data_IF_422563003640
#
_entry.id   IF_422563003640
#
_cell.length_a   1.000
_cell.length_b   1.000
_cell.length_c   1.000
_cell.angle_alpha   90.00
_cell.angle_beta   90.00
_cell.angle_gamma   90.00
#
_symmetry.space_group_name_H-M   'P 1'
#
loop_
_entity.id
_entity.type
_entity.pdbx_description
1 polymer ?
#
# COMPACT_ATOMS: atom_id res chain seq x y z
N UNK A 1 9.80 -21.13 9.39
CA UNK A 1 8.15 -20.87 8.90
C UNK A 1 7.99 -21.35 7.69
N UNK A 2 8.01 -22.73 7.41
CA UNK A 2 7.66 -22.71 5.71
C UNK A 2 6.81 -23.87 5.84
N UNK A 3 5.90 -23.54 5.37
CA UNK A 3 4.81 -24.63 5.11
C UNK A 3 4.55 -24.41 3.46
N UNK A 4 4.87 -25.31 2.96
CA UNK A 4 4.64 -26.67 2.17
C UNK A 4 3.56 -25.92 0.95
N UNK A 5 4.28 -24.84 0.31
CA UNK A 5 3.62 -24.47 -0.99
C UNK A 5 4.63 -23.64 -1.54
N UNK A 6 5.26 -24.26 -2.25
CA UNK A 6 6.31 -23.72 -3.41
C UNK A 6 6.02 -22.23 -4.14
N UNK A 7 5.38 -21.81 -3.59
CA UNK A 7 5.23 -20.01 -4.04
C UNK A 7 5.18 -18.78 -2.71
N UNK A 8 6.17 -18.67 -1.83
CA UNK A 8 6.39 -17.12 -1.04
C UNK A 8 5.88 -16.39 -2.34
N UNK A 9 4.82 -15.36 -1.81
CA UNK A 9 4.51 -14.23 -2.80
C UNK A 9 6.05 -13.42 -3.03
N UNK A 10 5.92 -12.91 -4.07
CA UNK A 10 6.95 -12.02 -4.19
C UNK A 10 6.20 -10.53 -3.93
N UNK A 11 7.64 -9.98 -3.16
CA UNK A 11 7.81 -8.28 -3.37
C UNK A 11 6.42 -7.75 -3.88
N UNK A 12 6.96 -7.86 -5.36
CA UNK A 12 6.00 -7.40 -6.61
C UNK A 12 4.63 -8.10 -6.31
N UNK A 13 4.39 -8.95 -6.40
CA UNK A 13 2.67 -9.71 -6.22
C UNK A 13 2.28 -8.75 -4.71
N UNK A 14 2.85 -8.93 -3.90
CA UNK A 14 1.90 -7.97 -2.50
C UNK A 14 2.05 -6.60 -3.35
N UNK A 15 3.10 -5.97 -3.36
CA UNK A 15 2.75 -4.54 -4.17
C UNK A 15 1.42 -4.47 -4.92
N UNK A 16 1.28 -5.15 -6.21
CA UNK A 16 0.12 -5.27 -7.01
C UNK A 16 -1.27 -5.40 -5.99
N UNK A 17 -0.86 -6.24 -5.08
CA UNK A 17 -2.59 -6.83 -3.99
C UNK A 17 -2.62 -5.24 -3.21
N UNK A 18 -1.78 -4.59 -3.01
CA UNK A 18 -1.56 -3.27 -1.61
C UNK A 18 -2.05 -2.04 -2.86
N UNK A 19 -1.93 -1.85 -4.45
CA UNK A 19 -1.81 -1.22 -5.13
C UNK A 19 -3.96 -1.50 -5.52
N UNK A 20 -3.92 -2.70 -5.96
CA UNK A 20 -5.28 -2.93 -6.30
C UNK A 20 -5.92 -2.24 -4.99
N UNK A 21 -6.13 -2.82 -3.54
CA UNK A 21 -6.67 -2.41 -2.63
C UNK A 21 -6.65 -0.62 -2.40
N UNK A 22 -5.95 0.02 -3.07
CA UNK A 22 -6.01 1.17 -2.54
C UNK A 22 -6.79 1.55 -3.83
N UNK A 23 -6.61 1.15 -4.84
CA UNK A 23 -7.46 1.71 -6.49
C UNK A 23 -8.86 0.82 -5.86
N UNK A 24 -9.50 0.49 -4.72
CA UNK A 24 -10.68 -0.15 -4.22
C UNK A 24 -10.92 1.36 -3.12
N UNK A 25 -10.65 2.27 -2.94
CA UNK A 25 -10.90 2.90 -1.70
C UNK A 25 -11.43 4.04 -2.59
N UNK A 26 -12.49 4.65 -1.70
CA UNK A 26 -13.60 5.78 -2.63
C UNK A 26 -12.57 7.10 -2.72
N UNK A 27 -13.02 7.09 -3.80
CA UNK A 27 -12.74 8.58 -4.42
C UNK A 27 -12.52 10.03 -3.56
N UNK A 28 -11.47 9.99 -3.15
CA UNK A 28 -11.37 11.84 -2.20
C UNK A 28 -12.40 12.66 -2.63
N UNK A 29 -13.68 13.69 -1.96
CA UNK A 29 -13.84 14.81 -2.08
C UNK A 29 -13.43 16.01 -2.07
N UNK A 30 -13.71 16.76 -3.67
CA UNK A 30 -12.66 17.99 -3.75
C UNK A 30 -12.77 19.18 -2.58
N UNK A 31 -13.52 18.64 -2.04
CA UNK A 31 -13.73 19.23 -0.74
C UNK A 31 -12.04 19.69 0.52
N UNK A 32 -11.60 20.95 0.46
CA UNK A 32 -10.62 20.68 1.53
C UNK A 32 -11.11 20.57 2.91
N UNK A 33 -10.14 19.58 3.50
CA UNK A 33 -9.70 19.42 5.03
C UNK A 33 -10.14 18.26 5.35
N UNK A 34 -11.24 16.93 4.85
CA UNK A 34 -11.59 15.94 5.68
C UNK A 34 -10.99 14.82 5.46
N UNK A 35 -11.07 14.19 4.09
CA UNK A 35 -10.52 13.00 3.83
C UNK A 35 -10.00 12.59 2.84
N UNK A 36 -8.75 13.14 2.62
CA UNK A 36 -7.24 13.40 1.64
C UNK A 36 -5.97 12.60 1.95
N UNK A 37 -6.15 11.65 3.70
CA UNK A 37 -4.72 10.87 3.85
C UNK A 37 -5.78 9.59 3.92
N UNK A 38 -4.89 8.51 3.03
CA UNK A 38 -5.01 7.25 3.53
C UNK A 38 -3.79 6.81 4.04
N UNK A 39 -3.47 5.84 4.97
CA UNK A 39 -1.80 5.29 5.81
C UNK A 39 -2.32 3.80 5.41
N UNK A 40 -1.36 3.57 5.05
CA UNK A 40 -1.09 1.83 4.85
C UNK A 40 -0.14 1.29 5.24
N UNK A 41 0.22 0.38 6.48
CA UNK A 41 1.11 -0.12 6.91
C UNK A 41 1.77 -1.49 6.37
N UNK A 42 3.21 -1.70 6.29
CA UNK A 42 3.56 -2.44 5.90
C UNK A 42 5.01 -2.93 6.23
N UNK A 43 5.25 -4.45 5.94
CA UNK A 43 6.55 -4.25 6.45
C UNK A 43 7.74 -3.43 5.45
N UNK A 44 8.90 -3.13 6.11
CA UNK A 44 9.43 -2.12 5.94
C UNK A 44 10.61 -2.75 4.40
N UNK A 45 10.55 -4.32 3.96
CA UNK A 45 10.95 -4.76 2.49
C UNK A 45 9.98 -3.77 1.67
N UNK A 46 8.44 -4.14 1.80
CA UNK A 46 7.35 -3.22 1.07
C UNK A 46 7.66 -1.77 1.04
N UNK A 47 7.69 -1.56 2.04
CA UNK A 47 7.73 0.13 2.48
C UNK A 47 9.19 0.62 0.75
N UNK A 48 10.05 -0.25 1.70
CA UNK A 48 11.12 0.08 0.35
C UNK A 48 11.08 0.24 -1.15
N UNK A 49 10.96 -1.12 -1.02
CA UNK A 49 9.97 -1.56 -2.27
C UNK A 49 9.14 -0.47 -3.18
N UNK A 50 8.28 -0.23 -2.40
CA UNK A 50 7.12 0.79 -2.62
C UNK A 50 7.53 2.09 -2.84
N UNK A 51 8.89 2.81 -2.45
CA UNK A 51 9.17 3.84 -2.49
C UNK A 51 10.62 4.26 -3.03
N UNK A 52 11.19 3.17 -3.61
CA UNK A 52 12.19 3.07 -4.34
C UNK A 52 12.19 2.73 -5.45
N UNK A 53 11.22 1.34 -6.01
CA UNK A 53 10.92 0.78 -7.25
C UNK A 53 9.97 1.30 -7.72
N UNK A 54 8.76 0.99 -6.81
CA UNK A 54 7.33 0.91 -7.24
C UNK A 54 6.58 2.26 -7.07
N UNK A 55 7.39 3.43 -7.21
CA UNK A 55 7.06 4.45 -6.78
C UNK A 55 6.34 5.61 -7.77
N UNK A 56 6.32 5.30 -9.09
CA UNK A 56 5.20 5.46 -10.16
C UNK A 56 4.18 5.34 -10.14
N UNK A 57 3.70 4.01 -9.54
CA UNK A 57 2.74 3.16 -9.73
C UNK A 57 1.93 3.64 -8.00
N UNK A 58 2.27 3.77 -7.27
CA UNK A 58 2.01 4.50 -5.77
C UNK A 58 1.35 6.04 -6.36
N UNK A 59 2.25 6.93 -7.27
CA UNK A 59 1.64 8.39 -7.65
C UNK A 59 1.12 7.73 -8.63
N UNK A 60 0.89 7.60 -9.49
CA UNK A 60 -0.36 7.05 -9.79
C UNK A 60 -1.80 6.78 -9.46
N UNK A 61 -2.12 5.54 -8.08
CA UNK A 61 -2.96 5.80 -7.16
C UNK A 61 -3.22 7.00 -6.86
N UNK A 62 -2.50 7.79 -6.36
CA UNK A 62 -2.65 8.79 -5.39
C UNK A 62 -3.77 9.88 -6.14
N UNK A 63 -3.76 9.99 -7.64
CA UNK A 63 -3.90 10.56 -8.33
C UNK A 63 -5.24 10.05 -8.85
N UNK A 64 -5.52 9.02 -8.90
CA UNK A 64 -6.48 8.08 -9.00
C UNK A 64 -7.96 8.11 -8.13
N UNK A 65 -7.26 8.06 -7.06
CA UNK A 65 -8.06 8.32 -6.09
C UNK A 65 -8.34 9.85 -5.22
N UNK A 66 -7.04 10.40 -5.59
CA UNK A 66 -7.39 11.67 -5.26
C UNK A 66 -6.81 12.71 -3.92
N UNK A 67 -6.30 11.12 -3.57
CA UNK A 67 -5.92 11.06 -1.89
C UNK A 67 -4.39 10.96 -1.77
N UNK A 68 -3.77 11.46 -0.61
CA UNK A 68 -2.29 11.26 -0.28
C UNK A 68 -2.48 9.69 0.50
N UNK A 69 -1.31 8.78 0.00
CA UNK A 69 -0.88 7.68 0.40
C UNK A 69 0.29 7.77 1.61
N UNK A 70 -0.20 7.87 2.70
CA UNK A 70 1.34 7.77 3.86
C UNK A 70 1.53 6.05 3.94
N UNK A 71 3.21 6.19 3.50
CA UNK A 71 3.15 4.35 4.01
C UNK A 71 4.13 4.81 4.69
N UNK A 72 3.88 3.81 6.11
CA UNK A 72 4.53 3.63 7.14
C UNK A 72 4.90 2.00 7.33
N UNK A 73 5.52 1.82 7.56
CA UNK A 73 6.50 0.26 8.00
C UNK A 73 6.14 0.02 9.55
N UNK A 74 5.73 -1.09 9.78
CA UNK A 74 5.76 -2.27 10.82
C UNK A 74 6.58 -3.18 10.93
N UNK A 75 7.83 -3.49 11.29
CA UNK A 75 8.74 -4.11 11.78
C UNK A 75 8.38 -5.73 12.24
N UNK A 76 7.10 -5.56 12.90
CA UNK A 76 6.35 -6.81 13.77
C UNK A 76 5.26 -7.55 13.04
N UNK A 77 4.93 -7.11 11.70
CA UNK A 77 3.97 -7.68 10.58
C UNK A 77 5.00 -8.52 9.74
N UNK A 78 4.47 -9.55 9.47
CA UNK A 78 5.08 -10.37 8.20
C UNK A 78 4.76 -9.63 7.05
N UNK A 79 5.69 -10.03 6.04
CA UNK A 79 6.10 -9.35 4.76
C UNK A 79 4.76 -9.32 3.71
N UNK A 80 4.05 -10.31 3.76
CA UNK A 80 2.69 -10.45 3.02
C UNK A 80 1.64 -9.86 4.04
N UNK A 81 1.67 -9.10 4.93
CA UNK A 81 0.15 -8.23 5.90
C UNK A 81 0.81 -7.28 5.36
N UNK A 82 -0.42 -6.77 4.94
CA UNK A 82 -0.70 -5.09 5.23
C UNK A 82 -1.93 -4.68 5.57
N UNK A 83 -2.11 -3.24 5.83
CA UNK A 83 -3.59 -2.41 6.74
C UNK A 83 -3.45 -1.50 6.02
N UNK A 84 -4.32 -1.14 5.10
CA UNK A 84 -4.88 0.45 4.31
C UNK A 84 -6.08 0.80 5.51
N UNK A 85 -5.86 1.54 6.39
CA UNK A 85 -6.83 3.05 6.56
C UNK A 85 -6.97 4.07 6.12
N UNK A 86 -8.33 4.07 5.78
CA UNK A 86 -9.14 5.05 5.10
C UNK A 86 -9.93 6.18 5.87
N UNK A 87 -9.99 7.01 6.52
CA UNK A 87 -11.09 8.16 6.90
C UNK A 87 -12.24 8.19 6.21
#
# INVERSE_FOLDING_TARGET
>A
YCEGKGYTKSLRTIIYEILEELRHVPVGSRQPGKDRKVVLYVHPDVQVALQEEERDFLVAVEKKINRQVIVKSDPLSHIEEFSVIAP
#
